data_IF_733735395052
#
_entry.id   IF_733735395052
#
_cell.length_a   1.000
_cell.length_b   1.000
_cell.length_c   1.000
_cell.angle_alpha   90.00
_cell.angle_beta   90.00
_cell.angle_gamma   90.00
#
_symmetry.space_group_name_H-M   'P 1'
#
loop_
_entity.id
_entity.type
_entity.pdbx_description
1 polymer ?
#
# COMPACT_ATOMS: atom_id res chain seq x y z
N UNK A 1 -35.11 18.86 -49.91
CA UNK A 1 -34.08 19.02 -48.68
C UNK A 1 -32.47 18.53 -49.02
N UNK A 2 -31.51 18.80 -49.66
CA UNK A 2 -30.34 17.72 -50.04
C UNK A 2 -29.92 17.01 -49.01
N UNK A 3 -29.53 15.60 -49.37
CA UNK A 3 -28.62 14.78 -48.39
C UNK A 3 -26.98 14.64 -47.38
N UNK A 4 -26.52 15.86 -48.37
CA UNK A 4 -25.78 17.00 -46.98
C UNK A 4 -25.97 17.65 -45.93
N UNK A 5 -27.10 17.86 -46.20
CA UNK A 5 -27.38 18.92 -44.67
C UNK A 5 -28.54 17.80 -43.83
N UNK A 6 -28.25 16.36 -44.27
CA UNK A 6 -28.73 15.52 -43.34
C UNK A 6 -27.60 14.83 -42.60
N UNK A 7 -26.46 14.52 -43.34
CA UNK A 7 -25.39 13.94 -42.89
C UNK A 7 -24.74 14.94 -41.97
N UNK A 8 -24.17 16.21 -42.05
CA UNK A 8 -24.18 17.40 -41.65
C UNK A 8 -25.04 17.61 -39.86
N UNK A 9 -25.80 17.29 -39.72
CA UNK A 9 -26.87 17.53 -38.88
C UNK A 9 -26.83 16.30 -38.05
N UNK A 10 -26.54 14.73 -38.09
CA UNK A 10 -26.05 13.50 -38.15
C UNK A 10 -24.73 13.92 -36.82
N UNK A 11 -23.51 14.66 -37.54
CA UNK A 11 -22.78 14.21 -37.40
C UNK A 11 -21.93 15.43 -36.00
N UNK A 12 -23.13 16.28 -36.16
CA UNK A 12 -23.09 17.52 -34.77
C UNK A 12 -23.99 16.62 -33.58
N UNK A 13 -25.00 15.74 -33.88
CA UNK A 13 -25.46 15.32 -33.01
C UNK A 13 -24.35 14.08 -32.07
N UNK A 14 -23.78 13.44 -33.07
CA UNK A 14 -22.72 12.65 -32.40
C UNK A 14 -21.76 13.20 -32.04
N UNK A 15 -21.28 14.15 -32.06
CA UNK A 15 -20.11 14.60 -30.99
C UNK A 15 -20.68 15.58 -29.96
N UNK A 16 -21.75 16.23 -30.39
CA UNK A 16 -22.26 16.68 -29.00
C UNK A 16 -22.50 15.69 -27.36
N UNK A 17 -23.07 14.51 -28.31
CA UNK A 17 -23.33 13.53 -26.92
C UNK A 17 -22.17 12.94 -26.96
N UNK A 18 -21.06 12.97 -27.24
CA UNK A 18 -19.68 12.44 -26.80
C UNK A 18 -18.91 13.33 -26.13
N UNK A 19 -18.94 14.18 -26.48
CA UNK A 19 -18.83 15.16 -25.15
C UNK A 19 -19.20 15.12 -24.18
N UNK A 20 -20.67 15.02 -23.89
CA UNK A 20 -21.55 15.44 -22.99
C UNK A 20 -21.09 13.58 -21.78
N UNK A 21 -20.58 12.92 -22.68
CA UNK A 21 -20.39 11.82 -21.86
C UNK A 21 -18.96 11.46 -21.63
N UNK A 22 -17.78 12.35 -21.81
CA UNK A 22 -16.53 12.68 -21.39
C UNK A 22 -16.60 13.84 -20.14
N UNK A 23 -17.92 14.68 -20.07
CA UNK A 23 -17.94 15.73 -18.80
C UNK A 23 -18.36 14.67 -17.56
N UNK A 24 -18.71 13.58 -17.25
CA UNK A 24 -19.27 12.22 -16.13
C UNK A 24 -17.79 11.79 -15.58
N UNK A 25 -16.42 11.61 -16.52
CA UNK A 25 -15.34 11.47 -15.80
C UNK A 25 -14.61 12.43 -15.17
N UNK A 26 -15.06 13.32 -14.08
CA UNK A 26 -14.48 13.72 -12.83
C UNK A 26 -14.53 12.72 -12.19
N UNK A 27 -12.88 12.57 -12.19
CA UNK A 27 -12.44 11.90 -11.38
C UNK A 27 -12.53 13.03 -9.78
N UNK A 28 -13.23 12.73 -9.16
CA UNK A 28 -13.24 13.63 -7.52
C UNK A 28 -11.81 12.80 -6.83
N UNK A 29 -10.42 13.47 -7.37
CA UNK A 29 -9.20 13.32 -6.73
C UNK A 29 -9.58 14.01 -5.15
N UNK A 30 -10.10 12.79 -4.07
CA UNK A 30 -10.16 13.54 -3.01
C UNK A 30 -8.80 14.40 -2.56
N UNK A 31 -9.17 15.34 -2.08
CA UNK A 31 -8.07 16.49 -1.67
C UNK A 31 -8.08 16.50 -0.39
N UNK A 32 -8.10 15.58 0.26
CA UNK A 32 -7.77 14.90 1.90
C UNK A 32 -5.93 14.93 1.83
N UNK A 33 -5.70 16.24 2.36
CA UNK A 33 -4.21 16.23 2.33
C UNK A 33 -3.94 15.24 3.75
N UNK A 34 -2.67 14.95 3.69
CA UNK A 34 -2.15 14.29 5.27
C UNK A 34 -2.14 15.77 5.88
N UNK A 35 -1.89 15.27 7.19
CA UNK A 35 -2.25 16.25 7.90
C UNK A 35 -0.48 16.69 8.25
N UNK A 36 -0.39 18.01 8.27
CA UNK A 36 1.06 18.79 8.66
C UNK A 36 1.80 18.18 9.53
N UNK A 37 2.32 17.52 9.06
CA UNK A 37 3.60 17.41 10.45
C UNK A 37 4.90 17.58 10.23
N UNK A 38 4.97 18.46 11.03
CA UNK A 38 6.47 19.34 11.19
C UNK A 38 7.69 18.74 11.83
N UNK A 39 7.22 17.44 12.34
CA UNK A 39 9.17 16.29 12.40
C UNK A 39 9.43 16.40 10.82
N UNK A 40 10.94 15.58 11.06
CA UNK A 40 11.51 14.88 10.14
C UNK A 40 11.24 13.61 9.61
N UNK A 41 11.14 13.52 8.56
CA UNK A 41 10.68 12.49 7.67
C UNK A 41 12.02 11.01 8.13
N UNK A 42 11.24 10.00 8.90
CA UNK A 42 11.70 8.63 9.45
C UNK A 42 12.77 8.34 8.42
N UNK A 43 13.65 7.98 8.66
CA UNK A 43 14.66 7.43 7.48
C UNK A 43 13.63 6.00 7.42
N UNK A 44 13.62 4.67 6.25
CA UNK A 44 12.98 3.24 5.77
C UNK A 44 13.54 2.64 6.67
N UNK A 45 12.57 1.52 7.23
CA UNK A 45 12.76 0.55 7.80
C UNK A 45 13.78 -0.02 7.10
N UNK A 46 14.41 -0.92 8.17
CA UNK A 46 15.67 -1.72 7.82
C UNK A 46 15.69 -2.99 9.17
N UNK A 47 15.99 -3.44 8.52
CA UNK A 47 16.25 -5.64 9.33
C UNK A 47 14.58 -6.26 9.67
N UNK A 48 15.03 -7.35 10.51
CA UNK A 48 13.78 -7.89 10.63
C UNK A 48 12.94 -7.85 11.32
N UNK A 49 11.71 -8.12 11.05
CA UNK A 49 10.58 -7.76 12.47
C UNK A 49 9.98 -9.12 12.52
N UNK A 50 9.58 -9.18 13.74
CA UNK A 50 8.83 -10.68 14.27
C UNK A 50 7.42 -10.57 14.49
N UNK A 51 6.16 -11.45 14.09
CA UNK A 51 5.49 -11.57 15.26
C UNK A 51 5.25 -13.15 15.44
N UNK A 52 4.02 -13.36 16.04
CA UNK A 52 3.69 -14.63 16.20
C UNK A 52 3.20 -15.07 14.44
N UNK A 53 2.78 -14.12 13.41
CA UNK A 53 2.16 -14.82 12.41
C UNK A 53 3.25 -15.04 11.79
N UNK A 54 4.65 -14.63 11.74
CA UNK A 54 5.38 -14.56 10.64
C UNK A 54 6.48 -13.22 10.96
N UNK A 55 7.11 -12.94 9.88
CA UNK A 55 8.40 -11.94 9.66
C UNK A 55 8.57 -11.05 8.11
N UNK A 56 8.33 -10.13 8.57
CA UNK A 56 9.06 -8.91 7.62
C UNK A 56 10.52 -8.29 7.40
N UNK A 57 11.07 -9.02 6.55
CA UNK A 57 12.64 -8.25 6.47
C UNK A 57 12.50 -6.99 5.60
N UNK A 58 12.78 -5.82 6.00
CA UNK A 58 13.04 -4.82 5.13
C UNK A 58 14.60 -4.27 4.88
N UNK A 59 14.92 -4.15 3.53
CA UNK A 59 16.11 -3.37 3.37
C UNK A 59 16.82 -2.39 3.34
N UNK A 60 16.41 -1.31 3.79
CA UNK A 60 16.83 0.07 3.99
C UNK A 60 16.26 0.92 2.89
N UNK A 61 15.98 0.51 1.94
CA UNK A 61 15.58 1.39 0.83
C UNK A 61 14.71 1.88 0.12
N UNK A 62 13.55 1.64 1.43
CA UNK A 62 12.34 2.23 1.43
C UNK A 62 11.21 1.75 0.47
N UNK A 63 11.53 0.43 -0.25
CA UNK A 63 10.87 -0.04 -1.21
C UNK A 63 10.50 -1.44 -0.84
N UNK A 64 11.75 -2.45 -0.71
CA UNK A 64 11.60 -3.58 -1.01
C UNK A 64 11.23 -4.62 0.33
N UNK A 65 11.06 -5.21 0.33
CA UNK A 65 10.39 -6.24 1.97
C UNK A 65 10.48 -7.71 1.18
N UNK A 66 10.86 -8.78 2.14
CA UNK A 66 10.84 -10.09 2.30
C UNK A 66 9.98 -10.61 2.88
N UNK A 67 8.70 -11.45 2.57
CA UNK A 67 8.19 -11.81 3.81
C UNK A 67 8.01 -13.45 4.38
N UNK A 68 7.95 -13.81 5.29
CA UNK A 68 7.88 -15.41 6.12
C UNK A 68 6.47 -15.30 6.46
N UNK A 69 5.48 -15.13 5.76
CA UNK A 69 3.85 -15.23 7.09
C UNK A 69 3.74 -16.93 7.38
N UNK A 70 3.24 -17.03 8.65
CA UNK A 70 2.45 -18.37 8.46
C UNK A 70 1.66 -18.97 7.83
N UNK A 71 1.17 -20.17 7.42
CA UNK A 71 0.02 -20.55 6.28
C UNK A 71 -1.41 -19.81 6.78
N UNK A 72 -1.46 -19.89 7.88
CA UNK A 72 -2.88 -18.95 8.18
C UNK A 72 -3.21 -17.52 7.68
N UNK A 73 -1.90 -16.61 7.91
CA UNK A 73 -2.45 -15.10 7.75
C UNK A 73 -1.77 -15.25 6.00
N UNK A 74 -1.05 -16.12 5.71
CA UNK A 74 -0.76 -16.03 3.79
C UNK A 74 -2.07 -17.05 3.47
N UNK A 75 -3.20 -17.60 4.16
CA UNK A 75 -4.47 -17.68 3.56
C UNK A 75 -4.81 -16.92 3.73
N UNK A 76 -5.18 -16.44 4.56
CA UNK A 76 -6.47 -15.40 4.87
C UNK A 76 -5.97 -14.25 4.25
N UNK A 77 -4.63 -13.74 3.43
CA UNK A 77 -4.52 -12.45 2.28
C UNK A 77 -4.50 -13.24 1.11
N UNK A 78 -4.79 -14.35 0.62
CA UNK A 78 -4.78 -14.91 -0.79
C UNK A 78 -3.20 -15.11 -1.19
N UNK A 79 -1.91 -15.42 0.00
CA UNK A 79 -0.89 -15.71 -0.69
C UNK A 79 -0.22 -17.12 -0.57
N UNK A 80 0.35 -16.91 -1.63
CA UNK A 80 1.29 -18.41 -1.57
C UNK A 80 1.72 -18.56 -0.45
N UNK A 81 2.10 -19.60 0.43
CA UNK A 81 2.99 -19.94 1.73
C UNK A 81 4.49 -19.96 1.66
N UNK A 82 5.00 -19.42 2.58
CA UNK A 82 6.78 -19.64 2.61
C UNK A 82 6.97 -18.23 2.17
N UNK A 83 7.96 -18.20 1.98
CA UNK A 83 9.32 -16.82 1.31
C UNK A 83 8.26 -16.06 0.34
N UNK A 84 8.69 -15.36 0.32
CA UNK A 84 8.33 -13.93 -1.37
C UNK A 84 8.98 -12.83 -0.90
N UNK A 85 8.96 -11.95 -1.73
CA UNK A 85 9.64 -10.90 -1.95
C UNK A 85 8.87 -10.05 -2.65
N UNK A 86 8.81 -8.74 -2.39
CA UNK A 86 7.99 -7.54 -3.21
C UNK A 86 8.27 -6.31 -2.52
N UNK A 87 7.10 -5.71 -2.85
CA UNK A 87 7.16 -3.96 -2.37
C UNK A 87 6.14 -3.83 -1.30
N UNK A 88 6.34 -2.49 -0.75
CA UNK A 88 5.90 -1.71 0.27
C UNK A 88 5.37 -0.40 0.06
N UNK A 89 4.47 -0.18 0.88
CA UNK A 89 4.40 1.37 0.93
C UNK A 89 3.37 1.79 1.83
N UNK A 90 3.36 2.91 2.61
CA UNK A 90 3.12 3.28 3.77
C UNK A 90 2.11 4.05 3.45
N UNK A 91 0.83 4.57 3.25
CA UNK A 91 -0.26 5.55 2.77
C UNK A 91 -1.00 6.48 4.01
N UNK A 92 -0.97 7.16 3.41
CA UNK A 92 -2.72 8.31 3.89
C UNK A 92 -3.37 8.36 3.05
N UNK A 93 -4.85 7.62 2.98
CA UNK A 93 -5.84 7.34 1.83
C UNK A 93 -5.12 6.73 0.82
N UNK A 94 -5.12 7.58 -0.23
CA UNK A 94 -4.66 6.83 -1.84
C UNK A 94 -3.46 7.24 -2.30
N UNK A 95 -2.82 8.17 -1.33
CA UNK A 95 -1.18 8.55 -0.79
C UNK A 95 0.19 8.19 -0.58
N UNK A 96 1.19 7.78 -1.10
CA UNK A 96 2.63 7.35 -0.19
C UNK A 96 2.69 8.46 0.47
N UNK A 97 2.72 7.96 2.16
CA UNK A 97 2.91 8.85 3.28
C UNK A 97 4.30 8.29 4.28
N UNK A 98 4.51 8.94 5.20
CA UNK A 98 5.59 8.24 6.60
C UNK A 98 5.01 7.76 7.20
N UNK A 99 5.50 6.78 7.51
CA UNK A 99 4.92 5.10 8.39
C UNK A 99 4.31 5.55 9.41
N UNK A 100 4.76 6.66 10.13
CA UNK A 100 4.98 6.84 11.17
C UNK A 100 3.40 7.55 11.58
N UNK A 101 2.88 7.78 10.32
CA UNK A 101 1.72 8.89 10.51
C UNK A 101 0.83 7.95 9.33
N UNK A 102 0.98 7.43 8.72
CA UNK A 102 0.07 6.41 8.14
C UNK A 102 -0.90 5.51 8.33
N UNK A 103 -2.11 5.02 7.81
CA UNK A 103 -3.42 5.02 8.37
C UNK A 103 -3.31 3.93 7.29
N UNK A 104 -2.59 3.92 6.14
CA UNK A 104 -2.82 1.86 5.35
C UNK A 104 -0.81 1.36 5.32
N UNK A 105 -0.79 -0.08 5.78
CA UNK A 105 0.40 -0.27 5.08
C UNK A 105 0.26 -1.17 3.93
N UNK A 106 0.58 -1.32 2.96
CA UNK A 106 0.29 -1.95 1.65
C UNK A 106 1.59 -2.79 1.37
N UNK A 107 1.39 -4.24 0.60
CA UNK A 107 2.84 -4.84 0.10
C UNK A 107 2.17 -5.39 -1.54
N UNK A 108 2.98 -4.96 -2.14
CA UNK A 108 2.64 -5.86 -3.19
C UNK A 108 3.78 -6.94 -3.93
N UNK A 109 3.13 -8.51 -3.74
CA UNK A 109 3.95 -9.36 -4.17
C UNK A 109 3.08 -10.40 -5.13
N UNK A 110 4.02 -10.70 -6.05
CA UNK A 110 3.74 -11.50 -6.79
C UNK A 110 2.57 -11.29 -8.01
N UNK A 111 2.00 -9.96 -7.72
CA UNK A 111 1.33 -8.79 -8.68
C UNK A 111 -0.32 -9.06 -7.98
N UNK A 112 0.19 -9.31 -6.64
CA UNK A 112 -1.27 -9.21 -5.82
C UNK A 112 -0.89 -7.94 -4.71
N UNK A 113 -1.86 -7.14 -4.16
CA UNK A 113 -1.78 -5.85 -3.57
C UNK A 113 -2.57 -6.53 -2.61
N UNK A 114 -1.78 -7.07 -1.28
CA UNK A 114 -2.58 -6.94 0.02
C UNK A 114 -2.05 -5.68 1.02
N UNK A 115 -3.44 -4.78 1.78
CA UNK A 115 -3.73 -3.80 2.47
C UNK A 115 -3.63 -3.99 4.15
N UNK A 116 -3.43 -3.22 5.00
CA UNK A 116 -3.87 -3.51 6.47
C UNK A 116 -3.55 -1.92 6.79
N UNK A 117 -5.05 -2.05 7.09
CA UNK A 117 -4.87 -0.62 8.82
C UNK A 117 -3.94 -0.91 9.12
N UNK A 118 -3.11 0.59 9.75
CA UNK A 118 -2.22 0.65 10.26
C UNK A 118 -2.88 1.17 12.13
N UNK A 119 -2.42 0.90 13.13
CA UNK A 119 -2.88 1.37 14.17
C UNK A 119 -2.29 2.98 14.77
N UNK A 120 -3.15 3.76 14.88
CA UNK A 120 -2.77 5.12 15.20
C UNK A 120 -1.61 4.82 16.43
N UNK A 121 -0.23 5.72 15.74
CA UNK A 121 1.22 5.50 16.84
C UNK A 121 1.52 4.34 16.89
N UNK A 122 1.20 3.26 16.53
CA UNK A 122 1.24 1.34 16.39
C UNK A 122 2.72 1.34 15.52
N UNK A 123 3.22 2.41 14.75
CA UNK A 123 3.55 1.89 13.93
C UNK A 123 5.29 3.36 14.21
N UNK A 124 6.35 2.48 14.34
CA UNK A 124 7.70 3.57 14.69
C UNK A 124 8.91 2.94 13.77
N UNK A 125 9.92 3.01 14.24
CA UNK A 125 11.49 2.76 13.99
C UNK A 125 11.45 1.17 14.10
N UNK A 126 11.09 0.50 15.06
CA UNK A 126 11.04 -0.73 15.51
C UNK A 126 9.82 -1.57 16.30
N UNK A 127 8.81 -0.94 15.61
CA UNK A 127 7.25 -1.34 15.98
C UNK A 127 6.36 -1.13 14.57
N UNK A 128 5.41 -2.26 13.81
CA UNK A 128 4.93 -2.23 12.95
C UNK A 128 3.65 -3.19 13.52
N UNK A 129 2.37 -2.24 13.89
CA UNK A 129 0.69 -2.59 14.69
C UNK A 129 0.27 -2.74 13.55
N UNK A 130 -0.59 -3.90 12.75
CA UNK A 130 -1.63 -3.59 11.96
C UNK A 130 -2.77 -4.54 12.45
N UNK A 131 -3.31 -3.90 11.64
CA UNK A 131 -5.38 -4.71 11.61
C UNK A 131 -5.06 -6.07 11.58
N UNK A 132 -5.67 -7.18 11.86
CA UNK A 132 -5.21 -8.58 12.04
C UNK A 132 -6.58 -8.95 10.68
N UNK A 133 -6.31 -9.76 9.74
CA UNK A 133 -7.16 -9.69 8.72
C UNK A 133 -7.67 -10.99 8.71
N UNK A 134 -7.51 -11.84 10.53
CA UNK A 134 -7.61 -13.44 10.91
C UNK A 134 -9.06 -12.76 11.83
N UNK A 135 -8.93 -11.68 12.71
CA UNK A 135 -9.87 -11.44 13.63
C UNK A 135 -10.08 -9.98 13.92
N UNK A 136 -11.28 -9.09 14.19
CA UNK A 136 -11.16 -7.45 13.61
C UNK A 136 -10.17 -7.16 15.25
N UNK A 137 -10.67 -7.81 16.86
CA UNK A 137 -10.15 -7.64 17.90
C UNK A 137 -8.74 -7.91 18.24
N UNK A 138 -7.96 -8.55 17.20
CA UNK A 138 -6.55 -8.44 17.45
C UNK A 138 -5.90 -7.82 16.49
N UNK A 139 -4.48 -7.07 16.69
CA UNK A 139 -3.51 -6.56 16.14
C UNK A 139 -2.43 -7.48 15.80
N UNK A 140 -2.08 -7.32 15.15
CA UNK A 140 -0.38 -8.44 14.32
C UNK A 140 0.30 -7.13 14.75
N UNK A 141 1.48 -7.61 15.97
CA UNK A 141 2.43 -6.94 16.33
C UNK A 141 3.80 -7.31 15.91
N UNK A 142 4.61 -7.02 14.86
CA UNK A 142 6.04 -7.16 14.59
C UNK A 142 7.29 -6.19 15.12
N UNK A 143 8.06 -6.59 16.03
CA UNK A 143 8.98 -6.50 16.78
C UNK A 143 10.34 -6.39 15.90
N UNK A 144 11.18 -5.23 15.38
CA UNK A 144 11.73 -5.18 15.20
C UNK A 144 13.24 -5.77 15.93
N UNK A 145 13.96 -7.29 15.85
CA UNK A 145 14.69 -7.65 16.50
C UNK A 145 16.04 -6.88 16.13
N UNK A 146 17.34 -7.14 17.09
CA UNK A 146 18.82 -6.90 16.80
C UNK A 146 19.15 -7.76 16.09
N UNK A 147 18.84 -9.03 15.68
CA UNK A 147 19.88 -9.58 14.72
C UNK A 147 20.10 -9.26 13.78
N UNK A 148 20.83 -8.34 13.26
CA UNK A 148 21.00 -7.66 11.65
C UNK A 148 22.49 -6.81 11.76
N UNK A 149 22.81 -6.72 12.63
CA UNK A 149 24.38 -6.04 12.64
C UNK A 149 25.73 -6.81 12.24
N UNK A 150 25.57 -8.40 12.40
CA UNK A 150 26.50 -9.22 12.55
C UNK A 150 26.68 -10.20 11.16
N UNK A 151 26.78 -9.71 10.08
CA UNK A 151 26.99 -10.68 9.02
C UNK A 151 27.96 -9.92 7.79
N UNK A 152 28.38 -8.82 7.94
CA UNK A 152 29.49 -7.95 6.77
C UNK A 152 31.24 -8.10 6.98
N UNK A 153 31.31 -9.03 8.08
CA UNK A 153 32.90 -8.79 8.47
C UNK A 153 33.68 -10.31 8.11
N UNK A 154 32.68 -11.54 7.62
CA UNK A 154 33.62 -12.39 6.95
C UNK A 154 33.42 -12.38 5.68
N UNK A 155 34.03 -12.29 4.81
CA UNK A 155 34.04 -12.90 3.39
C UNK A 155 35.80 -12.32 2.77
#
# INVERSE_FOLDING_TARGET
MSGKKRCMLLLLYASGSLLLLLSLISCTRSTHLPPKNDTPEPPPHVGVFVSECGSMTFNGDGQTVAIDFSDELAQALDLASGKASGTYVFKFYNGQWRYDDADEFSLFIDGRSVGFSTVLGGVDANLITLMSPLDDEIYLEFVRTEQAVLRQDEA
#
